data_IF_064635119822
#
_entry.id   IF_064635119822
#
_cell.length_a   1.000
_cell.length_b   1.000
_cell.length_c   1.000
_cell.angle_alpha   90.00
_cell.angle_beta   90.00
_cell.angle_gamma   90.00
#
_symmetry.space_group_name_H-M   'P 1'
#
loop_
_entity.id
_entity.type
_entity.pdbx_description
1 polymer ?
#
# COMPACT_ATOMS: atom_id res chain seq x y z
N UNK A 1 15.29 -12.70 13.46
CA UNK A 1 14.21 -13.43 12.59
C UNK A 1 13.30 -12.54 11.77
N UNK A 2 13.35 -13.20 10.32
CA UNK A 2 12.11 -12.00 9.58
C UNK A 2 10.98 -11.97 9.68
N UNK A 3 10.51 -11.18 10.05
CA UNK A 3 9.04 -10.94 10.96
C UNK A 3 8.00 -11.12 9.90
N UNK A 4 6.91 -12.27 10.36
CA UNK A 4 6.21 -12.73 9.28
C UNK A 4 4.62 -12.07 9.17
N UNK A 5 4.90 -11.05 10.18
CA UNK A 5 3.90 -9.87 9.59
C UNK A 5 3.89 -8.73 8.81
N UNK A 6 4.86 -8.67 8.29
CA UNK A 6 5.66 -8.11 7.17
C UNK A 6 5.17 -8.75 6.04
N UNK A 7 5.07 -10.10 5.67
CA UNK A 7 5.48 -11.12 4.77
C UNK A 7 3.84 -11.03 3.91
N UNK A 8 2.75 -10.33 4.62
CA UNK A 8 1.43 -10.52 3.93
C UNK A 8 1.24 -9.01 3.48
N UNK A 9 1.37 -8.11 3.79
CA UNK A 9 1.82 -6.74 3.32
C UNK A 9 2.78 -6.64 2.17
N UNK A 10 3.98 -7.32 2.41
CA UNK A 10 4.97 -7.17 0.67
C UNK A 10 3.51 -8.01 -0.26
N UNK A 11 3.23 -9.23 0.58
CA UNK A 11 2.28 -10.36 -0.89
C UNK A 11 1.19 -9.25 -1.17
N UNK A 12 0.55 -8.22 -0.54
CA UNK A 12 -0.39 -7.54 -0.77
C UNK A 12 -0.20 -6.19 -1.80
N UNK A 13 1.45 -5.95 -1.62
CA UNK A 13 1.90 -4.72 -2.30
C UNK A 13 2.28 -5.26 -4.01
N UNK A 14 3.35 -6.43 -3.65
CA UNK A 14 3.65 -7.48 -5.12
C UNK A 14 1.95 -7.73 -5.94
N UNK A 15 1.07 -8.13 -5.37
CA UNK A 15 -0.59 -8.00 -6.14
C UNK A 15 -0.61 -6.51 -6.72
N UNK A 16 -1.00 -5.63 -5.73
CA UNK A 16 -1.10 -4.20 -6.68
C UNK A 16 -0.54 -4.10 -7.64
N UNK A 17 0.97 -4.34 -7.96
CA UNK A 17 1.61 -3.13 -8.31
C UNK A 17 1.28 -4.74 -9.90
N UNK A 18 1.76 -5.96 -9.24
CA UNK A 18 1.33 -6.74 -10.63
C UNK A 18 -0.11 -6.19 -11.33
N UNK A 19 -1.51 -5.81 -10.62
CA UNK A 19 -2.51 -5.15 -10.96
C UNK A 19 -2.46 -3.91 -11.67
N UNK A 20 -1.13 -3.23 -11.48
CA UNK A 20 -0.74 -1.69 -12.15
C UNK A 20 -0.04 -1.88 -13.49
N UNK A 21 0.74 -2.92 -13.40
CA UNK A 21 1.45 -3.39 -14.47
C UNK A 21 0.14 -4.09 -15.63
N UNK A 22 -0.63 -4.68 -15.28
CA UNK A 22 -1.77 -5.39 -16.12
C UNK A 22 -2.58 -4.37 -16.71
N UNK A 23 -3.29 -3.16 -16.12
CA UNK A 23 -4.01 -1.91 -16.50
C UNK A 23 -3.18 -1.15 -17.40
N UNK A 24 -1.59 -0.87 -17.19
CA UNK A 24 -0.65 -0.31 -18.28
C UNK A 24 -0.51 -0.80 -19.39
N UNK A 25 -0.27 -2.20 -19.41
CA UNK A 25 -0.07 -3.29 -20.46
C UNK A 25 -1.70 -3.24 -21.46
N UNK A 26 -2.53 -3.81 -21.00
CA UNK A 26 -3.59 -3.47 -21.52
C UNK A 26 -4.01 -2.21 -22.61
N UNK A 27 -3.52 -1.29 -22.48
CA UNK A 27 -3.07 -0.45 -23.56
C UNK A 27 -4.82 0.56 -23.21
N UNK A 28 -4.16 2.10 -23.23
CA UNK A 28 -5.13 2.93 -23.23
C UNK A 28 -5.99 3.05 -21.83
N UNK A 29 -5.44 3.64 -20.37
CA UNK A 29 -5.65 3.23 -19.64
C UNK A 29 -6.84 4.81 -19.70
N UNK A 30 -8.14 3.62 -19.18
CA UNK A 30 -9.49 4.33 -20.04
C UNK A 30 -9.54 5.85 -18.29
N UNK A 31 -10.60 6.39 -18.01
CA UNK A 31 -10.87 7.26 -16.79
C UNK A 31 -10.84 6.45 -15.93
N UNK A 32 -11.82 5.12 -16.04
CA UNK A 32 -11.98 3.97 -15.06
C UNK A 32 -10.64 3.44 -14.69
N UNK A 33 -9.67 3.41 -15.27
CA UNK A 33 -8.71 2.45 -15.45
C UNK A 33 -7.59 3.72 -14.35
N UNK A 34 -7.69 4.84 -14.43
CA UNK A 34 -7.28 6.10 -13.51
C UNK A 34 -7.60 5.75 -12.25
N UNK A 35 -8.96 5.94 -12.10
CA UNK A 35 -9.46 5.68 -10.42
C UNK A 35 -8.91 4.67 -9.96
N UNK A 36 -9.01 3.69 -10.43
CA UNK A 36 -8.31 2.01 -10.34
C UNK A 36 -6.89 2.24 -10.12
N UNK A 37 -6.48 3.02 -10.73
CA UNK A 37 -4.58 3.21 -10.74
C UNK A 37 -4.17 4.05 -9.26
N UNK A 38 -5.56 5.05 -9.37
CA UNK A 38 -5.07 6.01 -8.06
C UNK A 38 -5.41 5.34 -6.60
N UNK A 39 -6.15 4.78 -6.53
CA UNK A 39 -6.68 3.72 -5.43
C UNK A 39 -5.69 2.70 -5.07
N UNK A 40 -5.17 1.85 -5.81
CA UNK A 40 -3.81 1.15 -5.84
C UNK A 40 -2.85 1.64 -5.57
N UNK A 41 -2.45 3.13 -5.38
CA UNK A 41 -1.39 4.06 -5.49
C UNK A 41 -1.35 4.13 -4.27
N UNK A 42 -2.56 4.19 -3.53
CA UNK A 42 -3.08 4.75 -2.32
C UNK A 42 -2.84 3.68 -1.52
N UNK A 43 -3.29 2.35 -1.87
CA UNK A 43 -3.25 0.90 -1.02
C UNK A 43 -1.84 1.02 -1.05
N UNK A 44 -0.73 0.98 -2.03
CA UNK A 44 0.47 0.98 -2.13
C UNK A 44 1.22 1.97 -0.85
N UNK A 45 1.00 3.21 -0.84
CA UNK A 45 1.63 3.80 0.28
C UNK A 45 0.89 3.52 1.69
N UNK A 46 0.30 2.86 1.84
CA UNK A 46 -0.32 2.76 3.33
C UNK A 46 0.52 1.57 3.60
N UNK A 47 0.73 0.36 2.72
CA UNK A 47 1.52 -0.53 2.86
C UNK A 47 2.85 0.05 3.01
N UNK A 48 3.32 1.08 2.04
CA UNK A 48 4.86 1.30 2.72
C UNK A 48 4.99 2.32 4.17
N UNK A 49 4.09 2.71 4.11
CA UNK A 49 4.01 3.78 5.30
C UNK A 49 3.85 3.08 6.95
N UNK A 50 2.90 1.45 6.57
CA UNK A 50 3.05 0.71 7.62
C UNK A 50 4.21 -0.40 7.87
N UNK A 51 4.53 -0.20 6.38
CA UNK A 51 6.30 -1.00 6.68
C UNK A 51 7.46 -0.09 7.56
N UNK A 52 7.25 1.12 7.04
CA UNK A 52 8.18 2.50 7.43
C UNK A 52 8.22 2.69 9.05
N UNK A 53 6.55 2.79 9.18
CA UNK A 53 6.50 2.79 11.01
C UNK A 53 6.85 1.64 11.54
N UNK A 54 6.88 0.35 11.11
CA UNK A 54 7.04 -0.68 12.08
C UNK A 54 8.79 -0.41 11.80
N UNK A 55 9.85 -0.57 11.45
CA UNK A 55 10.28 0.18 10.81
C UNK A 55 11.82 0.88 11.87
N UNK A 56 10.93 2.01 12.13
CA UNK A 56 11.30 3.00 12.84
C UNK A 56 10.99 2.40 14.55
N UNK A 57 9.88 1.86 14.70
CA UNK A 57 9.27 1.28 16.07
C UNK A 57 11.00 0.49 16.62
N UNK A 58 11.00 -0.49 15.18
CA UNK A 58 11.89 -1.19 15.90
C UNK A 58 13.16 -0.77 16.10
N UNK A 59 13.88 0.25 15.37
CA UNK A 59 15.10 1.13 15.54
C UNK A 59 14.92 1.76 16.65
N UNK A 60 14.15 2.08 17.01
CA UNK A 60 13.51 2.98 18.36
C UNK A 60 13.91 1.68 19.56
N UNK A 61 13.75 0.71 19.15
CA UNK A 61 13.24 -0.88 20.24
C UNK A 61 12.10 -0.83 20.76
N UNK A 62 10.57 0.18 20.00
CA UNK A 62 9.36 -0.04 20.87
C UNK A 62 8.98 -0.65 19.60
N UNK A 63 7.52 -1.55 20.41
CA UNK A 63 7.18 -2.72 19.56
C UNK A 63 6.36 -2.57 18.25
N UNK A 64 7.05 -3.54 17.64
CA UNK A 64 6.43 -3.08 16.13
C UNK A 64 4.77 -3.72 15.87
N UNK A 65 4.14 -4.40 16.64
CA UNK A 65 2.75 -4.45 16.30
C UNK A 65 1.69 -3.40 17.09
N UNK A 66 2.18 -2.40 17.74
CA UNK A 66 1.76 -1.21 17.75
C UNK A 66 1.32 -0.06 16.57
N UNK A 67 2.14 -0.45 15.38
CA UNK A 67 1.97 0.05 14.60
C UNK A 67 0.58 -0.04 13.97
N UNK A 68 -0.15 0.81 14.45
CA UNK A 68 -1.64 1.11 13.28
C UNK A 68 -1.71 1.83 12.08
N UNK A 69 -2.09 0.42 11.26
CA UNK A 69 -2.49 1.23 10.13
C UNK A 69 -3.80 2.47 9.86
N UNK A 70 -3.53 3.89 9.76
CA UNK A 70 -4.24 4.68 9.71
C UNK A 70 -5.09 4.32 8.87
N UNK A 71 -6.30 4.64 9.25
CA UNK A 71 -7.87 4.56 8.55
C UNK A 71 -7.36 4.92 7.38
N UNK A 72 -8.17 4.36 6.40
CA UNK A 72 -8.31 4.92 5.18
C UNK A 72 -9.00 6.19 5.00
N UNK A 73 -9.43 6.90 5.83
CA UNK A 73 -10.09 7.93 6.21
C UNK A 73 -9.85 9.48 5.29
N UNK A 74 -8.93 9.05 4.33
CA UNK A 74 -7.95 10.61 3.73
C UNK A 74 -8.06 10.25 2.38
N UNK A 75 -8.59 9.59 1.71
CA UNK A 75 -8.88 8.93 0.36
C UNK A 75 -10.01 9.55 -0.08
N UNK A 76 -11.23 10.08 0.74
CA UNK A 76 -12.24 10.55 0.28
C UNK A 76 -12.37 11.85 -0.94
N UNK A 77 -11.16 12.07 -1.51
CA UNK A 77 -10.73 13.64 -2.54
C UNK A 77 -10.26 13.22 -3.51
N UNK A 78 -10.30 11.62 -4.36
CA UNK A 78 -9.94 11.18 -5.17
C UNK A 78 -10.54 11.19 -6.38
N UNK A 79 -12.48 11.59 -5.70
CA UNK A 79 -13.07 11.82 -6.80
C UNK A 79 -13.35 13.39 -6.64
N UNK A 80 -12.46 13.83 -8.00
CA UNK A 80 -13.20 15.37 -8.13
C UNK A 80 -12.86 15.58 -9.96
#
# INVERSE_FOLDING_TARGET
MKDTTDQPVLRHIERLVSEEHKLYNQGAVAEEDRSRLAKIQVELDQCWDLLRQRRARREFGQDPKGAQMRPPDVVEDYEG
#
